data_IF_936111184780
#
_entry.id   IF_936111184780
#
_cell.length_a   1.000
_cell.length_b   1.000
_cell.length_c   1.000
_cell.angle_alpha   90.00
_cell.angle_beta   90.00
_cell.angle_gamma   90.00
#
_symmetry.space_group_name_H-M   'P 1'
#
loop_
_entity.id
_entity.type
_entity.pdbx_description
1 polymer ?
#
# COMPACT_ATOMS: atom_id res chain seq x y z
N UNK A 1 -33.53 -51.28 -66.37
CA UNK A 1 -32.18 -50.94 -65.93
C UNK A 1 -31.78 -49.95 -66.66
N UNK A 2 -31.40 -49.03 -66.53
CA UNK A 2 -31.74 -48.59 -64.99
C UNK A 2 -31.41 -46.40 -65.49
N UNK A 3 -32.58 -45.97 -64.67
CA UNK A 3 -32.63 -44.89 -65.71
C UNK A 3 -31.36 -43.49 -65.03
N UNK A 4 -30.77 -43.39 -66.14
CA UNK A 4 -30.09 -41.68 -66.33
C UNK A 4 -30.95 -40.97 -65.54
N UNK A 5 -30.96 -40.28 -64.42
CA UNK A 5 -31.60 -39.07 -63.74
C UNK A 5 -30.78 -37.94 -63.96
N UNK A 6 -30.50 -37.19 -65.13
CA UNK A 6 -29.93 -35.84 -65.57
C UNK A 6 -30.53 -34.94 -64.88
N UNK A 7 -30.02 -34.59 -63.51
CA UNK A 7 -30.43 -33.28 -62.85
C UNK A 7 -29.56 -32.33 -62.90
N UNK A 8 -30.47 -31.01 -63.78
CA UNK A 8 -29.55 -29.78 -63.56
C UNK A 8 -29.57 -29.09 -62.12
N UNK A 9 -28.70 -29.14 -61.28
CA UNK A 9 -28.43 -28.28 -60.31
C UNK A 9 -27.05 -28.15 -59.73
N UNK A 10 -26.97 -27.40 -59.63
CA UNK A 10 -25.53 -27.06 -58.74
C UNK A 10 -25.26 -27.37 -57.71
N UNK A 11 -24.19 -28.24 -57.69
CA UNK A 11 -23.86 -29.23 -55.92
C UNK A 11 -23.50 -27.81 -55.47
N UNK A 12 -24.66 -27.76 -54.15
CA UNK A 12 -24.15 -26.86 -52.94
C UNK A 12 -23.04 -27.74 -52.01
N UNK A 13 -22.03 -27.06 -52.45
CA UNK A 13 -20.71 -27.06 -51.14
C UNK A 13 -21.46 -26.83 -50.10
N UNK A 14 -21.57 -27.50 -49.23
CA UNK A 14 -21.83 -27.06 -47.79
C UNK A 14 -20.54 -26.91 -47.21
N UNK A 15 -20.18 -25.54 -47.75
CA UNK A 15 -19.66 -24.75 -46.48
C UNK A 15 -19.72 -25.31 -45.22
N UNK A 16 -19.07 -26.02 -44.89
CA UNK A 16 -18.82 -26.25 -43.33
C UNK A 16 -18.55 -25.13 -42.82
N UNK A 17 -19.86 -24.29 -41.96
CA UNK A 17 -19.50 -23.11 -41.26
C UNK A 17 -19.50 -23.90 -40.05
N UNK A 18 -18.94 -24.62 -39.51
CA UNK A 18 -17.72 -24.59 -38.57
C UNK A 18 -16.55 -23.89 -38.76
N UNK A 19 -16.63 -22.47 -38.43
CA UNK A 19 -15.45 -21.43 -37.80
C UNK A 19 -15.31 -22.31 -36.83
N UNK A 20 -14.04 -23.30 -36.86
CA UNK A 20 -13.53 -24.58 -36.04
C UNK A 20 -13.07 -23.25 -35.10
N UNK A 21 -13.69 -23.58 -34.03
CA UNK A 21 -13.52 -22.10 -32.78
C UNK A 21 -11.63 -22.84 -32.59
N UNK A 22 -11.04 -21.69 -33.21
CA UNK A 22 -9.81 -21.77 -33.25
C UNK A 22 -9.47 -22.39 -32.02
N UNK A 23 -8.66 -23.43 -32.32
CA UNK A 23 -8.00 -24.56 -31.14
C UNK A 23 -7.37 -23.89 -30.33
N UNK A 24 -8.18 -23.35 -29.27
CA UNK A 24 -7.90 -22.90 -28.06
C UNK A 24 -6.59 -23.74 -26.97
N UNK A 25 -5.27 -23.14 -26.96
CA UNK A 25 -4.47 -24.05 -26.73
C UNK A 25 -4.85 -24.13 -25.28
N UNK A 26 -4.47 -25.18 -24.71
CA UNK A 26 -5.29 -25.62 -23.60
C UNK A 26 -4.25 -25.25 -22.32
N UNK A 27 -3.41 -24.42 -22.44
CA UNK A 27 -2.35 -24.35 -21.89
C UNK A 27 -2.46 -22.21 -21.28
N UNK A 28 -3.30 -21.56 -21.69
CA UNK A 28 -3.69 -20.57 -21.09
C UNK A 28 -4.73 -20.29 -20.54
N UNK A 29 -4.14 -19.30 -19.46
CA UNK A 29 -5.02 -18.88 -17.66
C UNK A 29 -5.34 -17.47 -18.29
N UNK A 30 -6.81 -17.34 -17.99
CA UNK A 30 -7.57 -16.12 -18.39
C UNK A 30 -7.53 -15.21 -16.81
N UNK A 31 -7.16 -13.94 -16.02
CA UNK A 31 -7.61 -13.75 -15.01
C UNK A 31 -8.38 -12.61 -15.11
N UNK A 32 -9.27 -12.39 -14.67
CA UNK A 32 -10.59 -11.09 -14.63
C UNK A 32 -10.37 -10.89 -12.84
N UNK A 33 -10.06 -9.40 -12.65
CA UNK A 33 -9.93 -8.95 -11.63
C UNK A 33 -10.03 -7.69 -11.31
N UNK A 34 -10.29 -6.64 -10.64
CA UNK A 34 -10.49 -5.39 -10.28
C UNK A 34 -8.49 -5.11 -9.76
N UNK A 35 -7.77 -4.91 -11.01
CA UNK A 35 -6.31 -4.54 -10.47
C UNK A 35 -5.83 -3.24 -9.61
N UNK A 36 -6.75 -2.00 -9.66
CA UNK A 36 -6.25 -1.08 -9.36
C UNK A 36 -7.71 -0.49 -8.10
N UNK A 37 -7.48 0.60 -7.74
CA UNK A 37 -8.66 1.35 -7.35
C UNK A 37 -9.51 2.04 -7.29
N UNK A 38 -9.59 2.53 -9.26
CA UNK A 38 -10.60 3.03 -9.71
C UNK A 38 -10.84 1.80 -10.96
N UNK A 39 -11.66 1.63 -11.87
CA UNK A 39 -11.98 1.52 -12.43
C UNK A 39 -12.00 1.66 -13.89
N UNK A 40 -11.52 0.81 -15.06
CA UNK A 40 -10.53 1.25 -16.58
C UNK A 40 -12.23 2.09 -16.97
N UNK A 41 -12.22 3.05 -17.91
CA UNK A 41 -12.78 3.27 -18.49
C UNK A 41 -13.77 2.30 -19.73
N UNK A 42 -12.57 1.24 -19.78
CA UNK A 42 -13.07 -0.35 -20.95
C UNK A 42 -12.06 -1.16 -20.48
N UNK A 43 -13.12 -2.42 -20.43
CA UNK A 43 -12.23 -3.27 -20.15
C UNK A 43 -10.78 -3.23 -20.35
N UNK A 44 -9.70 -3.83 -19.53
CA UNK A 44 -8.39 -3.77 -20.71
C UNK A 44 -7.94 -5.57 -20.65
N UNK A 45 -7.75 -5.73 -21.94
CA UNK A 45 -7.14 -7.15 -22.03
C UNK A 45 -5.19 -7.29 -22.31
N UNK A 46 -4.80 -7.51 -21.21
CA UNK A 46 -2.93 -7.55 -21.25
C UNK A 46 -2.88 -8.96 -21.74
N UNK A 47 -1.54 -9.35 -22.16
CA UNK A 47 -1.43 -10.74 -23.10
C UNK A 47 0.49 -10.62 -21.83
N UNK A 48 0.94 -11.70 -21.86
CA UNK A 48 2.38 -11.94 -21.96
C UNK A 48 3.21 -11.08 -20.26
N UNK A 49 1.75 -11.15 -19.45
CA UNK A 49 2.66 -10.69 -17.69
C UNK A 49 2.55 -12.27 -17.47
N UNK A 50 3.55 -12.81 -16.97
CA UNK A 50 4.26 -13.99 -16.41
C UNK A 50 4.97 -13.83 -15.15
N UNK A 51 4.91 -12.32 -14.63
CA UNK A 51 5.38 -12.37 -13.29
C UNK A 51 4.39 -11.27 -12.24
N UNK A 52 3.97 -11.65 -10.87
CA UNK A 52 3.44 -10.37 -10.16
C UNK A 52 4.36 -9.02 -10.33
N UNK A 53 5.78 -8.75 -10.55
CA UNK A 53 6.40 -7.68 -10.48
C UNK A 53 6.11 -7.10 -12.22
N UNK A 54 5.80 -7.30 -13.21
CA UNK A 54 5.08 -7.38 -14.87
C UNK A 54 3.62 -7.16 -14.22
N UNK A 55 3.30 -7.41 -13.57
CA UNK A 55 1.70 -7.18 -13.32
C UNK A 55 1.57 -5.85 -12.70
N UNK A 56 2.59 -5.17 -11.62
CA UNK A 56 2.49 -4.63 -10.28
C UNK A 56 2.97 -3.25 -11.59
N UNK A 57 4.18 -3.77 -12.46
CA UNK A 57 5.06 -2.11 -13.08
C UNK A 57 3.83 -2.31 -14.28
N UNK A 58 3.35 -2.93 -14.95
CA UNK A 58 1.62 -2.67 -15.72
C UNK A 58 0.60 -1.46 -15.31
N UNK A 59 0.24 -2.21 -14.36
CA UNK A 59 -1.14 -1.93 -13.27
C UNK A 59 -0.86 -0.37 -12.53
N UNK A 60 0.29 -0.31 -11.99
CA UNK A 60 0.63 0.73 -11.14
C UNK A 60 -0.24 0.97 -9.81
N UNK A 61 -0.89 -0.11 -9.33
CA UNK A 61 -1.70 0.13 -8.03
C UNK A 61 -1.30 1.13 -7.35
N UNK A 62 -2.45 2.27 -7.15
CA UNK A 62 -2.58 2.99 -6.06
C UNK A 62 -3.47 3.35 -5.09
N UNK A 63 -3.07 4.08 -3.81
CA UNK A 63 -4.59 4.01 -3.31
C UNK A 63 -4.23 5.58 -2.13
N UNK A 64 -5.34 6.19 -2.41
CA UNK A 64 -5.22 7.68 -1.38
C UNK A 64 -6.05 6.90 -0.22
N UNK A 65 -5.35 7.33 1.38
CA UNK A 65 -5.39 6.84 2.63
C UNK A 65 -5.71 7.74 3.18
N UNK A 66 -7.02 7.99 3.79
CA UNK A 66 -7.32 9.30 5.18
C UNK A 66 -6.94 8.97 6.32
N UNK A 67 -5.70 9.34 6.89
CA UNK A 67 -5.64 9.48 8.17
C UNK A 67 -5.94 10.50 9.02
N UNK A 68 -6.60 10.16 10.36
CA UNK A 68 -6.94 11.47 11.57
C UNK A 68 -5.53 11.24 12.55
N UNK A 69 -5.47 12.60 12.18
CA UNK A 69 -4.47 13.15 13.39
C UNK A 69 -4.70 13.59 15.26
N UNK A 70 -4.28 13.55 15.89
CA UNK A 70 -4.70 13.97 17.12
C UNK A 70 -5.37 15.42 17.57
N UNK A 71 -5.73 15.92 16.47
CA UNK A 71 -6.28 16.85 17.09
C UNK A 71 -7.58 16.98 15.81
N UNK A 72 -7.81 15.60 15.12
CA UNK A 72 -8.87 15.00 14.21
C UNK A 72 -8.93 15.99 12.94
N UNK A 73 -7.53 16.47 12.56
CA UNK A 73 -7.54 16.69 11.31
C UNK A 73 -7.32 15.36 10.35
N UNK A 74 -7.81 15.45 9.21
CA UNK A 74 -7.85 14.49 7.85
C UNK A 74 -6.15 14.71 7.71
N UNK A 75 -5.47 13.68 6.84
CA UNK A 75 -4.04 14.14 6.55
C UNK A 75 -4.61 12.51 5.65
N UNK A 76 -4.50 13.02 4.45
CA UNK A 76 -4.45 12.23 2.49
C UNK A 76 -3.34 12.09 2.54
N UNK A 77 -2.75 10.90 2.31
CA UNK A 77 -1.06 10.52 1.53
C UNK A 77 -1.44 9.31 0.88
N UNK A 78 -1.00 9.35 -0.48
CA UNK A 78 -1.00 8.04 -1.72
C UNK A 78 -0.54 7.04 -1.35
N UNK A 79 -0.53 5.84 -1.34
CA UNK A 79 0.15 4.66 -1.13
C UNK A 79 0.58 4.05 -2.70
N UNK A 80 1.75 3.79 -3.20
CA UNK A 80 1.88 3.62 -4.16
C UNK A 80 2.44 1.98 -3.91
N UNK A 81 2.18 1.01 -4.68
CA UNK A 81 2.68 -0.26 -4.82
C UNK A 81 3.70 -1.29 -5.71
N UNK A 82 4.72 -1.56 -5.76
CA UNK A 82 5.53 -1.75 -7.31
C UNK A 82 5.62 -3.44 -6.73
N UNK A 83 5.88 -3.65 -5.71
CA UNK A 83 5.63 -5.57 -5.20
C UNK A 83 5.29 -5.82 -3.76
N UNK A 84 4.68 -7.12 -4.15
CA UNK A 84 3.90 -7.56 -2.57
C UNK A 84 4.38 -7.29 -1.54
N UNK A 85 5.75 -7.54 -1.21
CA UNK A 85 6.43 -6.87 0.24
C UNK A 85 5.83 -5.01 0.26
N UNK A 86 5.02 -4.42 -0.58
CA UNK A 86 5.15 -3.20 -0.22
C UNK A 86 3.69 -2.60 0.97
N UNK A 87 2.51 -4.41 0.75
CA UNK A 87 1.87 -4.34 1.89
C UNK A 87 2.20 -4.60 3.36
N UNK A 88 3.43 -4.54 3.04
CA UNK A 88 3.83 -5.18 4.78
C UNK A 88 3.70 -3.97 5.47
N UNK A 89 3.57 -3.84 6.47
CA UNK A 89 3.37 -2.91 7.76
C UNK A 89 4.46 -1.90 7.76
N UNK A 90 5.82 -2.54 7.86
CA UNK A 90 6.68 -1.88 7.91
C UNK A 90 7.19 -1.07 6.71
N UNK A 91 6.67 -1.82 5.54
CA UNK A 91 7.15 -1.16 4.51
C UNK A 91 5.96 0.02 4.55
N UNK A 92 4.98 -0.34 4.46
CA UNK A 92 4.12 0.88 4.63
C UNK A 92 3.98 2.24 5.33
N UNK A 93 4.75 1.85 6.82
CA UNK A 93 4.80 2.94 7.78
C UNK A 93 6.35 3.25 7.05
N UNK A 94 7.24 3.20 6.16
CA UNK A 94 8.39 3.80 5.74
C UNK A 94 8.18 4.63 4.67
N UNK A 95 7.04 4.19 3.59
CA UNK A 95 6.54 4.81 2.56
C UNK A 95 5.48 6.25 3.03
N UNK A 96 5.21 6.09 3.81
CA UNK A 96 3.89 6.88 5.01
C UNK A 96 4.91 7.84 5.35
N UNK A 97 4.86 9.30 5.33
CA UNK A 97 5.65 10.35 6.14
C UNK A 97 4.76 10.49 7.75
N UNK A 98 3.17 10.51 7.47
CA UNK A 98 2.58 10.55 8.90
C UNK A 98 2.76 9.20 9.34
N UNK A 99 2.90 7.90 9.08
CA UNK A 99 2.90 6.71 9.86
C UNK A 99 4.12 6.70 10.53
N UNK A 100 5.44 7.07 9.33
CA UNK A 100 6.94 6.91 9.99
C UNK A 100 7.45 7.87 11.29
N UNK A 101 6.90 8.82 11.42
CA UNK A 101 6.46 9.99 12.65
C UNK A 101 6.01 9.43 13.43
N UNK A 102 4.80 8.49 13.41
CA UNK A 102 3.89 8.18 14.61
C UNK A 102 4.85 7.23 15.30
N UNK A 103 5.54 6.01 14.31
CA UNK A 103 6.48 4.96 14.60
C UNK A 103 7.58 5.58 15.51
N UNK A 104 8.21 6.82 15.29
CA UNK A 104 9.75 7.39 15.71
C UNK A 104 8.81 7.95 17.58
N UNK A 105 7.77 8.16 17.38
CA UNK A 105 7.28 8.67 18.63
C UNK A 105 6.71 7.45 19.33
N UNK A 106 6.34 6.29 18.74
CA UNK A 106 6.15 5.62 19.74
C UNK A 106 7.36 4.33 20.13
N UNK A 107 8.37 4.65 19.35
CA UNK A 107 9.84 3.92 19.71
C UNK A 107 10.51 4.41 20.83
N UNK A 108 10.32 6.33 20.03
CA UNK A 108 11.31 6.88 21.45
C UNK A 108 9.87 6.63 22.79
N UNK A 109 8.96 6.38 23.28
CA UNK A 109 8.05 6.75 24.39
C UNK A 109 8.37 5.41 24.75
N UNK A 110 8.80 3.99 24.00
CA UNK A 110 8.65 2.70 24.61
C UNK A 110 10.54 2.46 24.88
N UNK A 111 10.87 3.50 24.13
CA UNK A 111 12.30 3.63 24.98
C UNK A 111 12.60 3.95 25.86
N UNK A 112 11.76 5.01 26.72
CA UNK A 112 11.87 6.19 27.61
C UNK A 112 10.99 5.39 28.55
N UNK A 113 9.89 4.68 28.12
CA UNK A 113 9.44 3.59 29.33
C UNK A 113 10.16 2.23 29.77
N UNK A 114 10.71 1.69 29.11
CA UNK A 114 12.10 1.08 29.70
C UNK A 114 13.21 1.44 30.29
N UNK A 115 13.66 2.80 30.14
CA UNK A 115 14.51 2.95 30.80
C UNK A 115 13.78 3.78 32.49
N UNK A 116 12.58 4.15 32.49
CA UNK A 116 11.96 4.54 33.25
C UNK A 116 11.55 3.36 34.19
N UNK A 117 10.97 2.17 33.82
CA UNK A 117 10.92 0.74 34.05
C UNK A 117 12.05 0.28 34.97
N UNK A 118 13.31 -0.33 33.85
CA UNK A 118 14.83 -0.66 34.53
C UNK A 118 15.38 0.25 35.55
N UNK A 119 15.27 1.69 35.36
CA UNK A 119 15.72 2.13 36.71
C UNK A 119 15.10 2.24 38.00
N UNK A 120 15.38 1.48 39.11
CA UNK A 120 14.78 1.50 40.62
C UNK A 120 14.91 2.85 40.92
N UNK A 121 15.69 3.37 40.83
CA UNK A 121 15.93 5.23 41.78
C UNK A 121 15.28 6.29 41.36
N UNK A 122 15.07 6.13 39.78
CA UNK A 122 13.75 6.70 39.04
C UNK A 122 12.64 6.41 39.29
N UNK A 123 12.58 5.07 39.57
CA UNK A 123 11.00 4.61 39.56
C UNK A 123 10.69 5.37 40.98
N UNK A 124 11.66 5.27 42.12
CA UNK A 124 11.50 5.28 43.45
C UNK A 124 11.22 7.48 43.72
N UNK A 125 12.26 7.57 42.46
CA UNK A 125 12.34 9.32 42.61
C UNK A 125 10.90 9.95 42.29
N UNK A 126 10.05 9.26 41.23
CA UNK A 126 8.64 9.33 40.43
C UNK A 126 7.65 8.97 41.56
N UNK A 127 8.00 8.17 42.45
CA UNK A 127 6.43 8.01 43.31
C UNK A 127 6.98 9.33 44.79
N UNK A 128 7.91 9.93 44.43
CA UNK A 128 7.87 11.23 45.33
C UNK A 128 7.32 12.78 45.24
N UNK A 129 6.43 13.18 45.17
CA UNK A 129 5.99 14.29 44.87
C UNK A 129 7.05 14.83 44.26
N UNK A 130 7.32 15.42 45.24
CA UNK A 130 8.77 16.61 45.39
C UNK A 130 9.81 16.31 44.30
N UNK A 131 10.31 15.65 44.37
CA UNK A 131 11.18 14.30 43.13
C UNK A 131 10.75 14.82 41.63
N UNK A 132 9.19 14.29 41.94
CA UNK A 132 8.62 14.03 40.49
C UNK A 132 8.56 15.43 40.18
N UNK A 133 8.25 16.97 40.75
CA UNK A 133 8.32 17.64 40.30
C UNK A 133 9.27 18.62 39.76
N UNK A 134 10.18 18.55 40.59
CA UNK A 134 12.01 18.90 40.25
C UNK A 134 12.11 18.31 39.06
N UNK A 135 12.02 16.98 38.85
CA UNK A 135 12.18 16.37 37.11
C UNK A 135 11.26 16.68 36.72
N UNK A 136 10.34 17.02 36.44
CA UNK A 136 9.26 18.02 35.27
C UNK A 136 9.78 19.33 35.04
N UNK A 137 10.10 20.76 36.15
CA UNK A 137 10.64 21.43 35.73
C UNK A 137 11.97 21.44 35.06
N UNK A 138 12.78 20.22 35.39
CA UNK A 138 14.16 20.18 34.73
C UNK A 138 14.06 19.86 33.17
N UNK A 139 12.62 18.81 33.16
CA UNK A 139 12.70 18.89 31.40
C UNK A 139 11.72 20.15 30.82
N UNK A 140 10.76 20.60 31.69
CA UNK A 140 10.81 22.19 31.15
C UNK A 140 11.35 23.12 30.46
N UNK A 141 12.79 22.90 31.65
CA UNK A 141 13.74 24.41 31.28
C UNK A 141 14.74 23.51 30.11
N UNK A 142 14.62 22.26 30.32
CA UNK A 142 15.66 21.88 28.61
C UNK A 142 14.96 21.99 27.58
N UNK A 143 13.58 21.81 27.45
CA UNK A 143 12.24 21.87 26.87
C UNK A 143 12.36 23.58 26.08
N UNK A 144 12.26 24.55 27.32
CA UNK A 144 12.27 25.92 26.70
C UNK A 144 13.49 26.41 26.43
N UNK A 145 14.87 25.94 26.78
CA UNK A 145 16.04 26.23 26.05
C UNK A 145 16.20 25.75 24.81
N UNK A 146 15.44 24.35 24.13
CA UNK A 146 15.70 23.97 23.32
C UNK A 146 14.97 25.00 21.89
N UNK A 147 13.49 25.14 22.58
CA UNK A 147 12.84 25.95 21.43
C UNK A 147 13.63 27.28 21.56
N UNK A 148 13.74 28.22 22.41
CA UNK A 148 14.86 29.36 21.99
C UNK A 148 15.82 29.24 21.13
N UNK A 149 16.41 27.64 21.30
CA UNK A 149 17.49 27.48 20.10
C UNK A 149 16.84 27.30 18.33
N UNK A 150 15.33 27.08 18.39
CA UNK A 150 15.11 26.88 17.26
C UNK A 150 14.95 28.22 16.56
N UNK A 151 14.07 28.91 17.62
CA UNK A 151 13.94 30.88 17.12
C UNK A 151 15.28 31.14 16.54
N UNK A 152 16.26 30.90 17.13
CA UNK A 152 17.44 31.57 17.05
C UNK A 152 18.05 31.36 15.34
N UNK A 153 18.03 30.16 14.80
CA UNK A 153 18.21 29.79 13.57
C UNK A 153 17.61 29.80 12.86
N UNK A 154 16.12 30.46 12.55
CA UNK A 154 14.97 30.67 11.82
C UNK A 154 15.14 32.08 11.37
N UNK A 155 15.64 32.88 12.23
CA UNK A 155 16.68 34.76 12.34
C UNK A 155 17.71 34.41 11.71
N UNK A 156 18.43 33.65 11.46
CA UNK A 156 19.87 34.12 10.88
C UNK A 156 19.78 33.22 9.25
#
# INVERSE_FOLDING_TARGET
>A
MGMFEYGIGGNEVKIDASEAIADIPFNRTLLVDKLTADDPLHPEKVEKLETPEQVFAHFKPNVNVAFEDEEGQEKIENFQFHNVADFLVKNMTQTSPFLRDLDKKKEFYNKMMKQLRSNKILQKALQAGDSRAAFIQALEACLAELEAHEEKVVLG
#
